data_IF_433029804044
#
_entry.id   IF_433029804044
#
_cell.length_a   1.000
_cell.length_b   1.000
_cell.length_c   1.000
_cell.angle_alpha   90.00
_cell.angle_beta   90.00
_cell.angle_gamma   90.00
#
_symmetry.space_group_name_H-M   'P 1'
#
loop_
_entity.id
_entity.type
_entity.pdbx_description
1 polymer ?
#
# COMPACT_ATOMS: atom_id res chain seq x y z
N UNK A 1 -22.31 -7.49 1.62
CA UNK A 1 -21.17 -6.93 1.87
C UNK A 1 -20.69 -5.73 0.72
N UNK A 2 -20.52 -4.49 1.47
CA UNK A 2 -20.40 -3.58 0.69
C UNK A 2 -18.73 -3.80 -0.03
N UNK A 3 -18.58 -3.15 -1.33
CA UNK A 3 -17.32 -3.02 -1.95
C UNK A 3 -16.33 -2.19 -0.80
N UNK A 4 -16.52 -1.37 -0.35
CA UNK A 4 -15.78 -0.35 0.37
C UNK A 4 -15.10 -1.15 1.57
N UNK A 5 -16.40 -1.89 2.71
CA UNK A 5 -16.27 -2.82 3.94
C UNK A 5 -15.12 -3.65 3.27
N UNK A 6 -15.09 -4.43 2.32
CA UNK A 6 -14.35 -5.49 1.69
C UNK A 6 -12.85 -5.28 1.31
N UNK A 7 -12.43 -3.35 0.89
CA UNK A 7 -11.58 -2.83 0.67
C UNK A 7 -10.79 -2.67 2.04
N UNK A 8 -11.44 -1.87 3.03
CA UNK A 8 -11.37 -1.66 4.29
C UNK A 8 -10.83 -3.05 4.76
N UNK A 9 -11.28 -4.41 5.18
CA UNK A 9 -10.84 -5.11 5.45
C UNK A 9 -9.86 -5.64 5.11
N UNK A 10 -9.56 -5.83 3.76
CA UNK A 10 -8.07 -5.83 3.02
C UNK A 10 -7.06 -5.18 3.38
N UNK A 11 -7.00 -3.88 3.33
CA UNK A 11 -6.13 -2.81 3.47
C UNK A 11 -5.68 -3.13 5.31
N UNK A 12 -6.64 -3.20 6.28
CA UNK A 12 -6.05 -3.60 7.58
C UNK A 12 -5.70 -5.11 8.08
N UNK A 13 -5.88 -6.27 7.13
CA UNK A 13 -5.41 -7.65 7.09
C UNK A 13 -3.71 -7.11 6.21
N UNK A 14 -3.63 -6.94 5.49
CA UNK A 14 -2.30 -6.07 5.15
C UNK A 14 -1.55 -5.35 5.90
N UNK A 15 -1.98 -4.48 6.62
CA UNK A 15 -1.73 -3.49 8.05
C UNK A 15 -1.05 -4.68 8.71
N UNK A 16 -2.24 -5.28 9.33
CA UNK A 16 -1.27 -6.64 10.51
C UNK A 16 -0.42 -7.44 9.78
N UNK A 17 -0.67 -7.96 8.64
CA UNK A 17 0.99 -8.69 8.14
C UNK A 17 1.91 -7.38 8.47
N UNK A 18 2.20 -6.33 7.95
CA UNK A 18 3.42 -5.86 7.87
C UNK A 18 3.67 -5.38 9.59
N UNK A 19 2.58 -5.52 10.25
CA UNK A 19 2.96 -5.43 12.02
C UNK A 19 3.38 -6.50 11.70
N UNK A 20 2.87 -7.40 12.34
CA UNK A 20 3.82 -9.07 12.72
C UNK A 20 4.93 -9.09 11.87
N UNK A 21 4.95 -8.69 10.23
CA UNK A 21 6.45 -8.99 10.01
C UNK A 21 7.98 -8.00 10.76
N UNK A 22 6.92 -6.90 10.78
CA UNK A 22 8.25 -5.55 11.95
C UNK A 22 8.28 -6.22 13.17
N UNK A 23 7.31 -6.74 13.66
CA UNK A 23 7.38 -7.24 15.16
C UNK A 23 8.77 -8.75 14.65
N UNK A 24 8.60 -9.57 14.27
CA UNK A 24 8.97 -10.57 13.76
C UNK A 24 10.72 -10.27 13.91
N UNK A 25 10.89 -8.58 12.82
CA UNK A 25 12.26 -8.33 12.70
C UNK A 25 12.80 -7.71 13.97
N UNK A 26 12.42 -7.03 14.54
CA UNK A 26 12.60 -6.56 15.76
C UNK A 26 13.37 -7.93 17.14
N UNK A 27 12.11 -8.64 16.85
CA UNK A 27 12.60 -9.64 18.04
C UNK A 27 13.90 -10.53 16.96
N UNK A 28 14.44 -10.78 15.98
CA UNK A 28 15.05 -11.43 15.11
C UNK A 28 16.53 -10.49 15.42
N UNK A 29 16.68 -8.39 15.29
CA UNK A 29 17.22 -8.21 15.82
C UNK A 29 18.25 -7.94 17.38
N UNK A 30 17.14 -8.63 18.24
CA UNK A 30 17.29 -8.23 19.23
C UNK A 30 18.02 -9.31 19.82
N UNK A 31 17.76 -10.79 19.41
CA UNK A 31 18.59 -11.93 19.29
C UNK A 31 19.44 -12.11 18.72
N UNK A 32 20.09 -11.11 17.80
CA UNK A 32 21.27 -11.21 17.14
C UNK A 32 22.18 -10.52 17.90
N UNK A 33 21.40 -9.77 19.04
CA UNK A 33 22.86 -9.17 20.41
C UNK A 33 22.88 -10.15 21.30
N UNK A 34 22.88 -11.14 21.37
CA UNK A 34 23.40 -12.28 21.87
C UNK A 34 25.09 -12.55 21.89
N UNK A 35 25.53 -12.44 22.96
CA UNK A 35 26.95 -12.42 23.23
C UNK A 35 27.52 -10.36 22.97
N UNK A 36 26.84 -9.71 22.86
CA UNK A 36 27.06 -8.25 22.34
C UNK A 36 28.47 -7.38 23.42
N UNK A 37 28.22 -7.71 24.79
CA UNK A 37 29.33 -7.31 25.35
C UNK A 37 30.69 -8.38 24.97
N UNK A 38 30.81 -9.29 24.99
CA UNK A 38 31.91 -10.32 24.88
C UNK A 38 32.69 -10.19 23.00
N UNK A 39 31.54 -10.00 21.85
CA UNK A 39 31.86 -9.61 21.15
C UNK A 39 32.51 -8.12 20.74
N UNK A 40 32.06 -7.60 21.50
CA UNK A 40 32.35 -5.80 21.82
C UNK A 40 33.94 -5.63 22.48
N UNK A 41 34.17 -6.75 23.11
CA UNK A 41 35.69 -6.25 23.53
C UNK A 41 36.77 -6.63 22.40
N UNK A 42 36.29 -7.29 21.39
CA UNK A 42 37.11 -7.19 20.35
C UNK A 42 38.09 -8.16 19.84
N UNK A 43 37.96 -9.32 20.69
CA UNK A 43 38.73 -10.91 21.21
C UNK A 43 38.94 -11.15 19.97
N UNK A 44 40.54 -11.62 19.51
CA UNK A 44 40.51 -12.17 18.11
C UNK A 44 39.66 -13.62 18.44
N UNK A 45 39.59 -14.92 17.36
CA UNK A 45 38.96 -15.94 17.76
C UNK A 45 40.71 -16.76 17.75
N UNK A 46 40.90 -17.48 18.16
CA UNK A 46 42.28 -17.76 18.94
C UNK A 46 42.27 -19.28 18.18
N UNK A 47 43.02 -19.48 17.37
CA UNK A 47 42.26 -20.68 16.53
C UNK A 47 43.41 -21.99 17.31
N UNK A 48 42.61 -22.96 17.61
CA UNK A 48 42.95 -24.38 17.48
C UNK A 48 42.51 -23.90 19.26
N UNK A 49 41.91 -23.21 19.92
CA UNK A 49 41.52 -23.06 21.02
C UNK A 49 40.15 -23.35 21.60
N UNK A 50 40.08 -24.48 22.73
CA UNK A 50 38.58 -25.01 22.81
C UNK A 50 37.70 -23.96 23.07
N UNK A 51 37.57 -22.63 22.83
CA UNK A 51 36.65 -21.49 22.56
C UNK A 51 36.13 -21.77 21.49
N UNK A 52 37.27 -21.69 20.18
CA UNK A 52 37.13 -21.22 18.74
C UNK A 52 35.73 -21.84 18.39
N UNK A 53 35.15 -22.90 18.22
CA UNK A 53 33.88 -23.47 18.04
C UNK A 53 32.87 -22.19 18.71
N UNK A 54 32.87 -22.26 19.44
CA UNK A 54 31.63 -21.27 20.45
C UNK A 54 31.31 -20.32 20.03
N UNK A 55 32.74 -19.73 19.48
CA UNK A 55 33.06 -18.27 19.24
C UNK A 55 32.64 -17.76 17.88
N UNK A 56 33.09 -18.44 17.25
CA UNK A 56 32.53 -18.73 15.57
C UNK A 56 30.95 -18.85 15.70
N UNK A 57 30.56 -20.37 16.24
CA UNK A 57 29.15 -20.21 16.52
C UNK A 57 28.20 -19.15 16.35
N UNK A 58 28.49 -18.54 17.77
CA UNK A 58 28.18 -16.97 18.22
C UNK A 58 27.90 -16.34 16.80
N UNK A 59 29.04 -15.75 16.11
CA UNK A 59 28.80 -14.69 15.36
C UNK A 59 28.40 -15.26 14.03
N UNK A 60 28.19 -16.34 13.36
CA UNK A 60 27.43 -17.28 13.09
C UNK A 60 26.39 -17.23 12.56
N UNK A 61 25.54 -17.31 13.63
CA UNK A 61 24.18 -17.17 15.07
C UNK A 61 23.93 -15.58 14.72
N UNK A 62 24.12 -14.91 15.23
CA UNK A 62 23.90 -13.46 15.15
C UNK A 62 23.69 -13.30 13.62
N UNK A 63 24.86 -13.77 12.71
CA UNK A 63 25.12 -12.80 11.46
C UNK A 63 23.53 -13.71 11.19
N UNK A 64 23.36 -14.79 10.70
CA UNK A 64 21.85 -15.22 10.56
C UNK A 64 20.58 -14.91 10.79
N UNK A 65 20.16 -14.53 12.30
CA UNK A 65 19.58 -13.91 12.89
C UNK A 65 19.53 -12.20 12.19
N UNK A 66 20.64 -11.22 12.21
CA UNK A 66 20.19 -10.20 11.29
C UNK A 66 19.74 -10.32 10.14
N UNK A 67 20.29 -11.33 9.41
CA UNK A 67 19.90 -11.66 7.80
C UNK A 67 18.13 -11.85 7.79
N UNK A 68 17.90 -12.64 9.10
CA UNK A 68 16.41 -12.99 9.01
C UNK A 68 15.41 -11.73 9.49
N UNK A 69 16.08 -10.09 10.51
CA UNK A 69 15.88 -9.08 10.75
C UNK A 69 15.27 -8.50 9.28
N UNK A 70 16.23 -8.41 8.94
CA UNK A 70 16.64 -7.56 7.47
C UNK A 70 15.24 -8.11 6.39
N UNK A 71 14.91 -9.48 6.40
CA UNK A 71 13.84 -10.19 5.43
C UNK A 71 12.44 -9.80 5.82
N UNK A 72 12.40 -10.02 7.12
CA UNK A 72 11.00 -9.60 7.74
C UNK A 72 10.76 -8.21 7.74
N UNK A 73 11.88 -6.81 8.00
CA UNK A 73 11.51 -5.59 7.20
C UNK A 73 11.23 -5.81 5.89
N UNK A 74 11.90 -5.91 4.95
CA UNK A 74 12.00 -6.12 3.71
C UNK A 74 10.53 -6.45 3.41
N UNK A 75 9.69 -7.33 3.74
CA UNK A 75 8.69 -7.89 4.12
C UNK A 75 7.58 -7.21 4.30
N UNK A 76 7.65 -6.67 5.11
CA UNK A 76 6.89 -5.39 5.77
C UNK A 76 6.62 -4.35 5.30
N UNK A 77 7.56 -3.38 3.95
CA UNK A 77 7.79 -2.57 3.36
C UNK A 77 6.76 -3.30 1.73
N UNK A 78 7.23 -4.47 1.89
CA UNK A 78 6.34 -5.12 0.35
C UNK A 78 5.07 -5.01 0.42
N UNK A 79 4.21 -4.84 1.64
CA UNK A 79 2.84 -4.62 2.24
C UNK A 79 2.70 -3.09 1.88
N UNK A 80 3.03 -1.60 2.02
CA UNK A 80 3.11 -0.32 1.92
C UNK A 80 2.28 0.13 0.52
N UNK A 81 2.53 -0.79 -0.60
CA UNK A 81 2.23 -0.51 -1.75
C UNK A 81 0.59 -1.14 -1.90
N UNK A 82 0.58 -2.07 -1.23
CA UNK A 82 -0.99 -3.00 -1.43
C UNK A 82 -1.86 -2.04 -0.29
N UNK A 83 -1.51 -1.81 1.18
CA UNK A 83 -2.07 -1.15 1.91
C UNK A 83 -2.58 0.53 1.24
N UNK A 84 -1.82 1.05 0.67
CA UNK A 84 -2.30 2.35 -0.31
C UNK A 84 -3.04 1.99 -1.08
N UNK A 85 -2.70 0.75 -1.68
CA UNK A 85 -4.33 0.87 -2.94
C UNK A 85 -5.11 0.49 -2.08
N UNK A 86 -5.63 -0.67 -1.17
CA UNK A 86 -6.26 -1.04 -0.47
C UNK A 86 -7.20 0.28 0.22
N UNK A 87 -6.20 0.92 0.67
CA UNK A 87 -7.22 2.36 1.45
C UNK A 87 -7.61 3.37 0.15
N UNK A 88 -7.07 3.50 -0.97
CA UNK A 88 -6.94 4.02 -2.33
C UNK A 88 -8.94 3.46 -2.67
N UNK A 89 -8.78 2.12 -2.51
CA UNK A 89 -10.05 1.59 -2.92
C UNK A 89 -11.27 1.68 -2.00
N UNK A 90 -11.20 2.04 -0.92
CA UNK A 90 -12.06 1.70 0.26
C UNK A 90 -13.00 3.66 0.39
N UNK A 91 -12.12 4.25 0.16
CA UNK A 91 -12.53 5.68 -0.34
C UNK A 91 -12.94 6.14 -1.52
N UNK A 92 -12.95 4.84 -2.47
CA UNK A 92 -14.05 4.99 -3.91
C UNK A 92 -15.80 5.01 -3.57
N UNK A 93 -16.29 5.78 -4.31
CA UNK A 93 -17.69 5.70 -3.98
C UNK A 93 -17.97 4.86 -5.05
N UNK A 94 -18.88 3.67 -5.16
CA UNK A 94 -19.31 2.89 -6.24
C UNK A 94 -20.82 2.65 -6.43
N UNK A 95 -21.65 2.10 -7.36
CA UNK A 95 -23.14 2.48 -7.42
C UNK A 95 -23.35 1.36 -6.29
N UNK A 96 -22.86 0.47 -5.39
CA UNK A 96 -23.31 -0.37 -4.43
C UNK A 96 -23.74 0.69 -3.36
N UNK A 97 -23.39 1.78 -3.54
CA UNK A 97 -23.57 2.70 -2.41
C UNK A 97 -24.86 4.10 -2.16
N UNK A 98 -26.19 4.12 -1.05
CA UNK A 98 -26.25 5.17 -1.15
C UNK A 98 -26.21 6.35 -2.03
N UNK A 99 -25.12 6.93 -1.44
CA UNK A 99 -24.22 8.07 -1.72
C UNK A 99 -23.71 8.37 -2.96
N UNK A 100 -23.90 7.55 -4.04
CA UNK A 100 -23.55 7.16 -5.42
C UNK A 100 -24.34 8.38 -6.06
N UNK A 101 -25.73 7.94 -6.03
CA UNK A 101 -26.31 9.37 -6.75
C UNK A 101 -26.02 10.71 -6.84
N UNK A 102 -25.96 11.17 -5.77
CA UNK A 102 -25.63 12.42 -5.47
C UNK A 102 -24.03 12.51 -5.93
N UNK A 103 -23.07 11.54 -5.31
CA UNK A 103 -21.60 11.95 -5.85
C UNK A 103 -21.44 11.63 -7.45
N UNK A 104 -22.29 10.91 -8.05
CA UNK A 104 -22.10 10.65 -9.80
C UNK A 104 -22.36 11.94 -10.24
N UNK A 105 -23.99 13.01 -9.66
CA UNK A 105 -24.70 14.12 -10.28
C UNK A 105 -23.51 15.09 -10.43
N UNK A 106 -22.52 15.34 -9.22
CA UNK A 106 -21.93 16.11 -9.07
C UNK A 106 -20.30 16.11 -9.91
N UNK A 107 -19.88 14.71 -9.95
CA UNK A 107 -18.69 14.61 -11.00
C UNK A 107 -19.44 14.53 -12.62
N UNK A 108 -20.60 14.46 -12.78
CA UNK A 108 -21.41 14.35 -13.99
C UNK A 108 -21.61 15.88 -14.01
N UNK A 109 -21.53 17.24 -13.46
CA UNK A 109 -21.93 18.61 -13.96
C UNK A 109 -20.23 18.81 -13.82
N UNK A 110 -19.71 18.85 -12.57
CA UNK A 110 -17.54 18.82 -13.39
C UNK A 110 -17.15 18.52 -14.62
N UNK A 111 -17.68 17.08 -14.88
CA UNK A 111 -17.24 16.78 -16.14
C UNK A 111 -18.10 17.67 -17.31
N UNK A 112 -19.49 18.13 -17.32
CA UNK A 112 -19.55 19.15 -18.46
C UNK A 112 -19.18 20.37 -18.31
N UNK A 113 -18.76 20.96 -17.26
CA UNK A 113 -18.30 22.22 -16.92
C UNK A 113 -16.74 21.66 -17.93
N UNK A 114 -16.05 21.12 -17.66
CA UNK A 114 -14.72 20.75 -18.08
C UNK A 114 -14.88 20.38 -19.05
N UNK A 115 -15.98 19.65 -19.36
CA UNK A 115 -16.24 19.68 -21.58
C UNK A 115 -16.68 20.33 -22.16
N UNK A 116 -17.00 21.53 -21.54
CA UNK A 116 -17.47 23.13 -22.22
C UNK A 116 -16.19 24.18 -22.09
N UNK A 117 -15.82 23.67 -21.06
CA UNK A 117 -14.41 24.50 -21.05
C UNK A 117 -13.40 24.15 -22.09
N UNK A 118 -12.91 23.20 -22.83
CA UNK A 118 -11.87 22.41 -23.43
C UNK A 118 -12.57 22.67 -24.67
N UNK A 119 -14.01 22.85 -24.53
CA UNK A 119 -14.77 23.48 -26.52
C UNK A 119 -14.45 24.98 -26.46
N UNK A 120 -14.68 25.99 -25.18
CA UNK A 120 -14.57 27.09 -25.60
C UNK A 120 -13.35 28.20 -25.76
N UNK A 121 -12.75 27.26 -25.34
CA UNK A 121 -11.04 27.74 -24.82
C UNK A 121 -9.91 26.51 -25.47
N UNK A 122 -9.64 26.48 -26.77
CA UNK A 122 -8.73 25.55 -27.18
C UNK A 122 -7.61 25.54 -26.93
N UNK A 123 -7.14 26.44 -26.34
CA UNK A 123 -5.81 26.72 -25.82
C UNK A 123 -5.07 25.80 -24.46
N UNK A 124 -6.35 25.61 -23.96
CA UNK A 124 -6.44 24.74 -22.36
C UNK A 124 -6.05 22.99 -23.15
N UNK A 125 -6.28 22.54 -24.65
CA UNK A 125 -6.35 21.49 -24.65
C UNK A 125 -4.78 20.47 -25.02
N UNK A 126 -4.31 19.64 -23.78
CA UNK A 126 -2.93 19.76 -23.94
C UNK A 126 -2.52 18.57 -24.93
N UNK A 127 -3.73 18.08 -25.46
CA UNK A 127 -3.16 17.11 -26.78
C UNK A 127 -4.84 17.03 -27.36
N UNK A 128 -4.10 16.63 -29.17
CA UNK A 128 -5.24 16.49 -29.58
C UNK A 128 -6.86 15.74 -29.59
N UNK A 129 -6.72 15.33 -28.73
CA UNK A 129 -7.61 14.36 -28.11
C UNK A 129 -8.46 14.59 -27.11
N UNK A 130 -7.92 15.64 -26.34
CA UNK A 130 -8.39 16.33 -24.96
C UNK A 130 -10.15 16.20 -24.99
N UNK A 131 -10.66 17.12 -26.00
CA UNK A 131 -12.01 16.88 -26.31
C UNK A 131 -12.60 15.98 -26.20
N UNK A 132 -12.14 14.39 -26.90
CA UNK A 132 -13.05 13.62 -27.19
C UNK A 132 -12.61 12.55 -25.57
N UNK A 133 -12.16 12.55 -25.38
CA UNK A 133 -11.85 12.33 -23.79
C UNK A 133 -12.42 12.65 -22.23
N UNK A 134 -12.87 13.89 -22.74
CA UNK A 134 -13.83 14.85 -21.81
C UNK A 134 -15.56 14.73 -22.22
N UNK A 135 -15.48 14.36 -23.33
CA UNK A 135 -16.94 13.97 -23.88
C UNK A 135 -16.96 12.26 -23.14
N UNK A 136 -16.00 11.78 -23.48
CA UNK A 136 -16.02 10.10 -22.90
C UNK A 136 -16.51 10.06 -22.02
N UNK A 137 -15.70 10.82 -20.66
CA UNK A 137 -15.99 10.96 -19.67
C UNK A 137 -17.45 11.05 -18.71
N UNK A 138 -18.01 12.31 -19.99
CA UNK A 138 -19.47 12.64 -19.55
C UNK A 138 -20.20 11.74 -20.00
N UNK A 139 -19.99 10.65 -21.13
CA UNK A 139 -20.68 9.82 -21.42
C UNK A 139 -21.16 8.45 -20.67
N UNK A 140 -19.95 8.55 -19.97
CA UNK A 140 -19.51 7.25 -19.03
C UNK A 140 -20.07 7.63 -17.65
N UNK A 141 -20.02 8.98 -17.39
CA UNK A 141 -20.50 9.02 -16.15
C UNK A 141 -22.26 9.69 -16.13
N UNK A 142 -22.88 10.44 -17.64
CA UNK A 142 -24.50 9.64 -17.67
C UNK A 142 -24.73 8.19 -16.91
N UNK A 143 -24.14 7.59 -17.86
CA UNK A 143 -24.43 6.17 -17.61
C UNK A 143 -24.65 5.57 -16.37
N UNK A 144 -23.71 6.13 -15.48
CA UNK A 144 -23.44 5.39 -13.98
C UNK A 144 -24.60 6.51 -13.11
N UNK A 145 -25.11 7.91 -13.82
CA UNK A 145 -25.94 8.69 -13.03
C UNK A 145 -27.44 7.44 -13.32
N UNK A 146 -27.84 7.13 -14.41
CA UNK A 146 -28.88 6.44 -14.58
C UNK A 146 -29.08 4.85 -14.00
N UNK A 147 -27.83 4.21 -13.85
CA UNK A 147 -28.16 3.28 -13.18
C UNK A 147 -28.15 3.98 -11.74
N UNK A 148 -27.30 4.83 -11.25
CA UNK A 148 -27.86 4.88 -9.70
C UNK A 148 -28.77 5.30 -9.40
N UNK A 149 -29.45 6.23 -10.30
CA UNK A 149 -30.83 6.74 -10.45
C UNK A 149 -32.04 5.10 -10.16
N UNK A 150 -31.42 4.10 -10.79
CA UNK A 150 -32.57 2.58 -11.08
C UNK A 150 -32.07 2.36 -9.40
N UNK A 151 -31.08 2.53 -8.67
CA UNK A 151 -31.19 1.64 -7.72
C UNK A 151 -31.22 2.42 -6.11
N UNK A 152 -31.22 3.57 -6.28
CA UNK A 152 -31.30 4.58 -4.75
C UNK A 152 -32.50 5.85 -5.41
N UNK A 153 -33.24 6.08 -6.35
CA UNK A 153 -34.17 7.11 -6.83
C UNK A 153 -35.23 6.49 -5.90
#
# INVERSE_FOLDING_TARGET
>A
MNSQVRAEQKAERYQNAANNALKRSEQYCEAANEGREFLRLGEPIKIGHHSEKRHRALIERNARRMNKSIEEMRKAESYDGKIAYWEQMAGKIDLSMPESLEFFKFELEKAKEKHQELKDKPELRTHAFSLTYAKKAVNELEKKVKLAEVLWA
#
